data_IF_376107111647
#
_entry.id   IF_376107111647
#
_cell.length_a   1.000
_cell.length_b   1.000
_cell.length_c   1.000
_cell.angle_alpha   90.00
_cell.angle_beta   90.00
_cell.angle_gamma   90.00
#
_symmetry.space_group_name_H-M   'P 1'
#
loop_
_entity.id
_entity.type
_entity.pdbx_description
1 polymer ?
#
# COMPACT_ATOMS: atom_id res chain seq x y z
N UNK A 1 -12.61 20.90 13.67
CA UNK A 1 -11.20 20.69 13.92
C UNK A 1 -10.08 21.02 12.97
N UNK A 2 -9.36 21.81 13.41
CA UNK A 2 -7.80 21.65 12.14
C UNK A 2 -7.31 20.70 12.45
N UNK A 3 -6.97 20.46 10.59
CA UNK A 3 -6.38 18.82 10.05
C UNK A 3 -5.14 19.56 10.53
N UNK A 4 -3.68 18.94 11.37
CA UNK A 4 -2.35 18.86 11.43
C UNK A 4 -1.80 18.69 9.98
N UNK A 5 -0.77 19.09 9.94
CA UNK A 5 0.23 18.17 8.96
C UNK A 5 0.68 16.88 8.58
N UNK A 6 0.62 16.30 9.35
CA UNK A 6 0.40 14.87 9.70
C UNK A 6 -0.56 13.89 9.51
N UNK A 7 -1.81 14.67 9.54
CA UNK A 7 -3.05 14.11 9.05
C UNK A 7 -3.23 14.05 7.35
N UNK A 8 -2.60 15.40 6.83
CA UNK A 8 -2.89 15.60 5.32
C UNK A 8 -1.53 14.34 4.72
N UNK A 9 -0.39 14.27 5.28
CA UNK A 9 0.30 13.32 5.22
C UNK A 9 -0.09 12.65 4.72
N UNK A 10 -0.86 11.51 5.81
CA UNK A 10 -1.69 10.51 5.84
C UNK A 10 -2.55 10.10 4.85
N UNK A 11 -3.49 11.41 4.81
CA UNK A 11 -4.43 11.35 3.42
C UNK A 11 -4.32 11.10 2.13
N UNK A 12 -2.74 11.88 1.79
CA UNK A 12 -2.19 11.90 0.49
C UNK A 12 -1.67 9.97 0.29
N UNK A 13 -0.96 9.31 1.27
CA UNK A 13 -0.65 8.37 1.19
C UNK A 13 -1.79 7.83 0.92
N UNK A 14 -2.74 7.54 1.76
CA UNK A 14 -3.77 6.65 1.13
C UNK A 14 -4.58 7.15 -0.36
N UNK A 15 -4.81 8.01 -0.35
CA UNK A 15 -4.85 8.78 -1.71
C UNK A 15 -4.05 7.74 -2.60
N UNK A 16 -2.42 7.57 -2.81
CA UNK A 16 -1.77 7.38 -3.94
C UNK A 16 -2.53 5.88 -3.70
N UNK A 17 -2.42 5.16 -2.35
CA UNK A 17 -3.13 4.04 -2.48
C UNK A 17 -4.10 3.35 -3.22
N UNK A 18 -5.33 3.98 -3.24
CA UNK A 18 -6.57 4.35 -3.98
C UNK A 18 -6.43 4.33 -5.43
N UNK A 19 -5.41 5.17 -5.84
CA UNK A 19 -5.08 4.84 -7.34
C UNK A 19 -4.51 3.99 -7.69
N UNK A 20 -3.89 3.57 -6.90
CA UNK A 20 -2.25 2.26 -7.06
C UNK A 20 -3.47 1.11 -7.59
N UNK A 21 -4.50 0.70 -6.25
CA UNK A 21 -5.70 -0.04 -6.33
C UNK A 21 -6.61 -0.07 -7.57
N UNK A 22 -6.98 1.19 -7.99
CA UNK A 22 -7.98 1.50 -9.00
C UNK A 22 -7.21 0.85 -10.63
N UNK A 23 -5.24 1.32 -10.21
CA UNK A 23 -4.79 1.29 -11.79
C UNK A 23 -4.50 -0.43 -11.65
N UNK A 24 -4.55 -0.96 -10.44
CA UNK A 24 -4.75 -2.59 -10.36
C UNK A 24 -5.57 -2.72 -11.24
N UNK A 25 -6.99 -2.12 -10.77
CA UNK A 25 -7.88 -3.20 -11.12
C UNK A 25 -8.01 -3.09 -12.08
N UNK A 26 -8.13 -1.81 -13.33
CA UNK A 26 -8.66 -1.23 -14.18
C UNK A 26 -7.83 -1.86 -15.51
N UNK A 27 -6.30 -2.45 -14.63
CA UNK A 27 -5.84 -3.61 -15.78
C UNK A 27 -6.12 -4.80 -15.60
N UNK A 28 -6.89 -5.18 -15.18
CA UNK A 28 -7.22 -6.62 -14.76
C UNK A 28 -6.69 -8.28 -13.58
N UNK A 29 -5.75 -7.08 -13.14
CA UNK A 29 -4.67 -7.27 -12.14
C UNK A 29 -3.13 -7.73 -12.76
N UNK A 30 -3.34 -7.54 -14.48
CA UNK A 30 -2.08 -7.57 -15.32
C UNK A 30 -1.44 -6.93 -14.85
N UNK A 31 -0.04 -6.72 -14.69
CA UNK A 31 1.34 -5.73 -14.45
C UNK A 31 2.58 -5.95 -14.97
N UNK A 32 3.47 -5.41 -15.99
CA UNK A 32 4.63 -6.08 -15.82
C UNK A 32 5.35 -5.63 -14.43
N UNK A 33 6.39 -6.70 -14.16
CA UNK A 33 6.96 -6.25 -13.17
C UNK A 33 7.67 -5.43 -12.77
N UNK A 34 7.70 -4.06 -13.34
CA UNK A 34 7.86 -2.67 -13.07
C UNK A 34 6.78 -1.73 -13.08
N UNK A 35 5.86 -2.22 -13.19
CA UNK A 35 4.35 -1.23 -12.50
C UNK A 35 4.36 -2.21 -11.66
N UNK A 36 4.24 -3.70 -11.37
CA UNK A 36 3.89 -4.42 -10.05
C UNK A 36 4.66 -4.07 -9.13
N UNK A 37 6.10 -3.48 -9.21
CA UNK A 37 6.75 -2.66 -8.18
C UNK A 37 5.87 -1.72 -7.70
N UNK A 38 5.85 -0.68 -8.34
CA UNK A 38 5.12 0.51 -8.22
C UNK A 38 3.85 0.42 -7.41
N UNK A 39 3.29 -0.30 -7.90
CA UNK A 39 2.09 -1.05 -7.19
C UNK A 39 2.20 -0.84 -5.75
N UNK A 40 3.26 -2.07 -5.43
CA UNK A 40 3.33 -2.79 -4.14
C UNK A 40 3.90 -1.29 -3.44
N UNK A 41 4.75 -0.32 -4.00
CA UNK A 41 5.22 0.73 -3.06
C UNK A 41 3.97 1.54 -2.86
N UNK A 42 3.35 1.78 -3.32
CA UNK A 42 2.06 2.34 -3.22
C UNK A 42 1.20 1.97 -2.18
N UNK A 43 0.81 0.60 -2.49
CA UNK A 43 0.23 0.08 -1.39
C UNK A 43 0.16 -0.05 0.07
N UNK A 44 1.94 -0.38 0.11
CA UNK A 44 2.76 -0.26 1.66
C UNK A 44 2.55 1.06 1.93
N UNK A 45 2.94 2.28 1.37
CA UNK A 45 2.86 3.91 1.68
C UNK A 45 1.22 3.66 2.30
N UNK A 46 0.31 3.41 1.56
CA UNK A 46 -1.09 3.64 2.35
C UNK A 46 -1.48 2.90 3.34
N UNK A 47 -1.03 1.61 3.05
CA UNK A 47 -1.12 0.48 4.28
C UNK A 47 -1.13 1.36 5.36
N UNK A 48 0.52 1.96 5.64
CA UNK A 48 1.20 2.54 6.61
C UNK A 48 -0.01 3.38 7.29
N UNK A 49 -0.29 4.20 6.34
CA UNK A 49 -0.93 5.10 6.75
C UNK A 49 -2.27 5.05 7.22
N UNK A 50 -2.99 4.31 6.72
CA UNK A 50 -4.40 3.47 7.32
C UNK A 50 -4.22 3.05 8.86
N UNK A 51 -2.77 1.99 9.04
CA UNK A 51 -2.68 1.52 9.84
C UNK A 51 -2.41 2.66 10.85
N UNK A 52 -1.45 3.60 10.76
CA UNK A 52 -1.68 5.14 11.59
C UNK A 52 -2.87 5.36 12.25
N UNK A 53 -3.42 5.55 11.12
CA UNK A 53 -4.81 6.09 11.37
C UNK A 53 -6.09 5.43 12.05
N UNK A 54 -5.88 4.33 11.80
CA UNK A 54 -6.63 3.05 12.51
C UNK A 54 -6.09 2.84 14.07
N UNK A 55 -4.96 3.01 14.22
CA UNK A 55 -4.40 2.79 15.32
C UNK A 55 -4.59 3.96 16.49
N UNK A 56 -4.64 5.21 16.20
CA UNK A 56 -5.16 6.20 16.70
C UNK A 56 -6.44 6.30 17.03
N UNK A 57 -7.75 5.87 16.26
CA UNK A 57 -9.08 5.45 16.29
C UNK A 57 -9.51 4.43 16.91
N UNK A 58 -8.43 3.65 17.63
CA UNK A 58 -8.85 2.38 18.58
C UNK A 58 -9.11 1.30 17.86
N UNK A 59 -9.20 1.67 16.13
CA UNK A 59 -10.16 0.62 15.00
C UNK A 59 -9.45 -0.62 15.18
N UNK A 60 -9.06 -1.63 16.09
CA UNK A 60 -8.24 -2.99 16.04
C UNK A 60 -8.31 -4.07 14.77
N UNK A 61 -9.66 -4.19 14.39
CA UNK A 61 -10.11 -4.71 13.60
C UNK A 61 -9.48 -4.34 12.43
N UNK A 62 -9.76 -3.12 11.88
CA UNK A 62 -8.99 -2.48 10.49
C UNK A 62 -7.63 -2.70 10.51
N UNK A 63 -6.61 -2.65 11.81
CA UNK A 63 -5.39 -2.32 12.15
C UNK A 63 -5.25 -3.93 11.88
N UNK A 64 -5.64 -4.74 12.41
CA UNK A 64 -5.24 -6.19 12.11
C UNK A 64 -5.38 -6.54 10.57
N UNK A 65 -6.17 -6.06 9.71
CA UNK A 65 -6.45 -6.21 8.46
C UNK A 65 -5.27 -5.75 7.53
N UNK A 66 -5.46 -4.08 8.08
CA UNK A 66 -4.23 -3.27 7.33
C UNK A 66 -3.31 -4.04 7.54
N UNK A 67 -2.13 -4.74 8.71
CA UNK A 67 -1.21 -5.58 8.84
C UNK A 67 -0.80 -6.45 8.41
N UNK A 68 -2.44 -7.01 8.30
CA UNK A 68 -2.14 -8.55 6.99
C UNK A 68 -1.69 -8.58 5.49
N UNK A 69 -2.77 -6.89 5.26
CA UNK A 69 -2.69 -6.50 3.67
C UNK A 69 -0.94 -6.26 3.36
N UNK A 70 0.02 -5.52 4.64
CA UNK A 70 1.06 -4.93 4.45
C UNK A 70 1.55 -5.78 4.40
N UNK A 71 1.79 -6.83 4.99
CA UNK A 71 2.93 -8.09 5.22
C UNK A 71 2.92 -8.68 3.97
N UNK A 72 1.47 -9.00 3.37
CA UNK A 72 1.35 -9.94 2.10
C UNK A 72 1.80 -8.72 1.19
N UNK A 73 1.22 -7.82 0.70
CA UNK A 73 1.98 -6.76 -0.67
C UNK A 73 3.38 -7.01 -0.15
N UNK A 74 4.30 -6.44 0.57
CA UNK A 74 5.73 -6.64 1.34
C UNK A 74 5.82 -8.23 0.26
N UNK A 75 5.95 -8.84 1.13
CA UNK A 75 6.54 -10.48 0.25
C UNK A 75 6.47 -10.58 -0.91
N UNK A 76 5.11 -10.58 -1.83
CA UNK A 76 4.69 -10.04 -3.14
C UNK A 76 5.76 -9.46 -3.81
N UNK A 77 5.74 -8.15 -3.52
CA UNK A 77 6.88 -7.17 -4.05
C UNK A 77 8.21 -7.37 -4.02
N UNK A 78 9.09 -7.78 -2.56
CA UNK A 78 10.28 -8.38 -2.69
C UNK A 78 10.21 -9.91 -3.48
N UNK A 79 9.87 -10.64 -3.45
CA UNK A 79 9.52 -12.04 -3.73
C UNK A 79 9.57 -11.35 -5.70
N UNK A 80 8.90 -10.55 -6.22
CA UNK A 80 8.93 -10.02 -7.29
C UNK A 80 10.12 -9.16 -7.94
N UNK A 81 10.51 -8.49 -7.13
CA UNK A 81 12.07 -7.49 -6.73
C UNK A 81 12.92 -8.56 -7.19
N UNK A 82 13.37 -9.60 -6.54
CA UNK A 82 13.92 -10.73 -6.50
C UNK A 82 14.41 -11.76 -7.85
N UNK A 83 12.82 -12.04 -8.00
CA UNK A 83 12.75 -12.76 -9.48
C UNK A 83 13.39 -11.61 -10.76
N UNK A 84 12.84 -10.62 -10.99
CA UNK A 84 13.85 -9.95 -11.89
C UNK A 84 14.87 -9.82 -11.71
N UNK A 85 15.58 -9.48 -10.49
CA UNK A 85 17.38 -9.36 -10.48
C UNK A 85 18.00 -11.19 -10.93
N UNK A 86 16.89 -12.19 -10.71
CA UNK A 86 17.53 -13.53 -10.87
C UNK A 86 18.14 -13.50 -12.97
N UNK A 87 17.05 -12.61 -13.43
CA UNK A 87 16.59 -12.98 -14.85
C UNK A 87 17.39 -12.07 -15.61
N UNK A 88 18.11 -10.73 -14.82
CA UNK A 88 18.88 -9.80 -15.40
C UNK A 88 20.43 -10.47 -15.07
#
# INVERSE_FOLDING_TARGET
MKMGAEMIFLYICIAIQMIGWAWFSWRGGKLSDREFIVFTLSMVGGQVAVGVETAIAHAWGALTMQTYFFLFTSVAGVRRYLQMRKLS
#
